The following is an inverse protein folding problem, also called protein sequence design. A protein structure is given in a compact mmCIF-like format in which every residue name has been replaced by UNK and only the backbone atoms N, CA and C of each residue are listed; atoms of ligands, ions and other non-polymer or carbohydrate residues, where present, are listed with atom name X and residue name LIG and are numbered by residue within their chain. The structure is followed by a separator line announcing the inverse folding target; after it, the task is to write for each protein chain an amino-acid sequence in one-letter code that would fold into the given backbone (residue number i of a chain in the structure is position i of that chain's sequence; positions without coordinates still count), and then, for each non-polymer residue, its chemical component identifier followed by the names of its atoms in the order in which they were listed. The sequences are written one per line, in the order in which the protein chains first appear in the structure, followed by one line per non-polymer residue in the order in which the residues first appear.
data_IF_279295234994
#
_entry.id   IF_279295234994
#
_cell.length_a   1.000
_cell.length_b   1.000
_cell.length_c   1.000
_cell.angle_alpha   90.00
_cell.angle_beta   90.00
_cell.angle_gamma   90.00
#
_symmetry.space_group_name_H-M   'P 1'
#
loop_
_entity.id
_entity.type
_entity.pdbx_description
1 polymer ?
#
# COMPACT_ATOMS: atom_id res chain seq x y z
N UNK A 1 -13.34 16.75 -0.98
CA UNK A 1 -12.96 15.40 -0.62
C UNK A 1 -11.22 14.98 -0.55
N UNK A 2 -11.11 14.38 0.78
CA UNK A 2 -10.16 14.48 1.01
C UNK A 2 -9.35 13.46 0.00
N UNK A 3 -8.63 13.34 -0.67
CA UNK A 3 -7.50 11.97 -1.67
C UNK A 3 -7.23 11.47 -0.61
N UNK A 4 -7.36 10.09 -0.47
CA UNK A 4 -6.12 9.32 0.33
C UNK A 4 -4.90 9.28 0.36
N UNK A 5 -4.25 9.20 1.35
CA UNK A 5 -2.95 9.64 1.44
C UNK A 5 -2.16 8.92 0.23
N UNK A 6 -2.15 7.94 0.01
CA UNK A 6 -1.83 7.26 -1.16
C UNK A 6 -2.35 7.48 -2.82
N UNK A 7 -1.56 7.26 -3.42
CA UNK A 7 -2.40 7.36 -5.10
C UNK A 7 -1.57 6.03 -6.45
N UNK A 8 -1.77 5.94 -7.32
CA UNK A 8 -1.24 5.22 -8.13
C UNK A 8 -0.20 5.89 -8.75
N UNK A 9 0.71 5.68 -9.23
CA UNK A 9 1.81 6.49 -9.73
C UNK A 9 2.53 6.97 -8.27
N UNK A 10 2.01 6.77 -6.95
CA UNK A 10 2.89 7.20 -5.77
C UNK A 10 4.21 5.88 -5.77
N UNK A 11 5.64 6.07 -5.52
CA UNK A 11 6.08 4.74 -5.32
C UNK A 11 6.46 4.90 -3.33
N UNK A 12 6.80 3.43 -3.09
CA UNK A 12 6.85 3.49 -1.47
C UNK A 12 7.46 2.24 -1.38
N UNK A 13 7.88 2.39 0.01
CA UNK A 13 8.46 1.07 0.40
C UNK A 13 7.51 0.74 1.74
N UNK A 14 7.97 -0.23 1.29
CA UNK A 14 7.16 -1.58 2.41
C UNK A 14 8.11 -1.72 3.71
N UNK A 15 7.69 -0.59 5.18
CA UNK A 15 8.55 -0.74 6.44
C UNK A 15 8.83 -2.31 7.05
N UNK A 16 7.23 -2.56 7.21
CA UNK A 16 6.75 -4.01 7.33
C UNK A 16 5.23 -4.28 6.89
N UNK A 17 5.16 -5.73 6.55
CA UNK A 17 4.03 -5.96 6.53
C UNK A 17 3.63 -6.98 7.34
N UNK A 18 2.15 -6.85 8.15
CA UNK A 18 2.02 -7.93 8.93
C UNK A 18 1.80 -8.92 8.71
N UNK A 19 2.56 -10.12 9.25
CA UNK A 19 2.15 -11.30 8.61
C UNK A 19 3.00 -12.34 7.85
N UNK A 20 3.67 -11.34 6.80
CA UNK A 20 4.57 -10.72 5.86
C UNK A 20 5.87 -10.87 5.81
N UNK A 21 6.92 -11.29 7.05
CA UNK A 21 7.89 -9.88 7.10
C UNK A 21 9.23 -10.16 5.68
N UNK A 22 8.68 -11.43 4.63
CA UNK A 22 9.73 -10.84 3.41
C UNK A 22 8.68 -9.94 2.75
N UNK A 23 8.16 -9.46 2.74
CA UNK A 23 8.25 -7.76 1.73
C UNK A 23 8.54 -6.92 2.77
N UNK A 24 9.13 -6.92 3.80
CA UNK A 24 10.11 -5.97 4.34
C UNK A 24 10.90 -5.39 3.29
N UNK A 25 11.43 -4.17 3.19
CA UNK A 25 12.44 -3.12 1.96
C UNK A 25 12.24 -3.73 0.76
N UNK A 26 11.30 -4.22 0.31
CA UNK A 26 10.45 -4.21 -0.95
C UNK A 26 9.90 -2.30 -1.19
N UNK A 27 10.24 -2.18 -2.71
CA UNK A 27 9.77 -0.71 -3.10
C UNK A 27 9.12 -1.03 -4.14
N UNK A 28 7.99 -0.73 -5.05
CA UNK A 28 7.41 -0.40 -6.22
C UNK A 28 6.78 0.72 -6.22
N UNK A 29 5.96 0.54 -7.00
CA UNK A 29 5.09 1.95 -8.16
C UNK A 29 3.70 1.37 -7.38
N UNK A 30 2.80 1.99 -6.87
CA UNK A 30 1.40 1.79 -6.89
C UNK A 30 0.82 1.69 -8.24
N UNK A 31 -0.06 0.90 -8.81
CA UNK A 31 -0.26 0.50 -10.13
C UNK A 31 -1.66 0.51 -10.03
N UNK A 32 -2.44 0.50 -8.98
CA UNK A 32 -3.99 0.04 -8.76
C UNK A 32 -4.53 0.08 -6.87
N UNK A 33 -5.23 0.86 -6.62
CA UNK A 33 -6.09 1.16 -4.93
C UNK A 33 -7.62 0.47 -5.34
N UNK A 34 -7.66 -0.94 -4.45
CA UNK A 34 -9.06 -0.94 -4.13
C UNK A 34 -9.68 -0.97 -2.85
N UNK A 35 -10.62 -1.00 -2.44
CA UNK A 35 -11.64 -1.42 -1.18
C UNK A 35 -11.17 -2.81 -1.35
N UNK A 36 -11.05 -3.13 0.05
CA UNK A 36 -11.42 -4.62 0.80
C UNK A 36 -12.60 -3.95 1.87
N UNK A 37 -13.26 -5.31 1.67
CA UNK A 37 -14.64 -4.72 2.78
C UNK A 37 -13.82 -6.24 3.93
N UNK A 38 -14.25 -5.57 5.06
CA UNK A 38 -13.92 -6.10 6.22
C UNK A 38 -15.08 -6.01 7.48
N UNK A 39 -15.12 -6.76 8.24
CA UNK A 39 -16.16 -6.92 9.03
C UNK A 39 -16.59 -5.81 10.10
N UNK A 40 -15.29 -4.62 10.07
CA UNK A 40 -15.40 -4.01 10.90
C UNK A 40 -14.63 -2.40 9.93
N UNK A 41 -14.97 -2.73 8.60
CA UNK A 41 -14.76 -1.51 7.55
C UNK A 41 -14.23 -1.55 6.05
N UNK A 42 -14.30 -0.47 5.53
CA UNK A 42 -13.45 -0.55 4.33
C UNK A 42 -11.91 -0.43 4.57
N UNK A 43 -10.98 -1.31 4.28
CA UNK A 43 -9.90 -0.07 4.22
C UNK A 43 -8.94 -0.63 3.07
N UNK A 44 -7.82 0.07 2.94
CA UNK A 44 -7.46 0.81 1.36
C UNK A 44 -6.47 -0.78 1.07
N UNK A 45 -6.27 -1.31 -0.46
CA UNK A 45 -5.49 -2.00 -0.79
C UNK A 45 -4.72 -1.41 -1.94
N UNK A 46 -3.25 -0.76 -1.84
CA UNK A 46 -2.58 -0.68 -2.60
C UNK A 46 -1.75 -1.92 -3.65
N UNK A 47 -2.14 -2.21 -5.03
CA UNK A 47 -1.28 -2.92 -5.22
C UNK A 47 -0.64 -2.11 -6.00
N UNK A 48 0.94 -2.93 -6.34
CA UNK A 48 2.08 -2.00 -6.73
C UNK A 48 3.30 -3.12 -7.67
N UNK A 49 3.88 -2.65 -8.10
CA UNK A 49 4.80 -3.31 -8.68
C UNK A 49 6.01 -4.24 -8.05
N UNK A 50 5.83 -4.26 -6.75
CA UNK A 50 6.80 -5.05 -5.68
C UNK A 50 6.10 -6.43 -5.53
N UNK A 51 4.56 -6.90 -6.39
CA UNK A 51 3.90 -7.71 -6.64
C UNK A 51 3.71 -8.93 -5.15
N UNK A 52 3.10 -9.41 -5.85
CA UNK A 52 2.22 -10.49 -4.53
C UNK A 52 1.13 -10.18 -4.28
N UNK A 53 1.35 -9.75 -2.46
CA UNK A 53 0.06 -9.63 -2.05
C UNK A 53 -0.18 -7.88 -1.73
N UNK A 54 -1.35 -7.15 -1.77
CA UNK A 54 -1.89 -5.87 -1.22
C UNK A 54 -1.02 -5.46 0.03
N UNK A 55 -0.80 -4.47 -0.29
CA UNK A 55 -0.47 -3.36 1.18
C UNK A 55 -1.60 -3.03 1.64
N UNK A 56 -1.88 -3.18 2.96
CA UNK A 56 -3.15 -2.31 3.80
C UNK A 56 -2.26 -1.34 4.55
N UNK A 57 -2.75 0.38 4.25
CA UNK A 57 -1.74 1.38 4.72
C UNK A 57 -2.33 1.39 6.14
N UNK A 58 -3.52 0.93 6.96
CA UNK A 58 -3.90 0.82 8.02
C UNK A 58 -3.43 -0.23 9.03
N UNK A 59 -2.85 -1.50 8.19
CA UNK A 59 -2.24 -2.34 9.09
C UNK A 59 -0.80 -2.57 8.98
N UNK A 60 -0.41 -2.18 7.83
CA UNK A 60 1.10 -2.15 7.41
C UNK A 60 2.11 -1.29 7.53
N UNK A 61 3.42 -0.90 7.61
CA UNK A 61 3.83 0.23 7.91
C UNK A 61 4.64 0.52 6.35
N UNK A 62 4.41 1.67 5.85
CA UNK A 62 4.69 2.01 4.79
C UNK A 62 5.34 3.67 4.75
N UNK A 63 6.68 3.92 4.02
CA UNK A 63 6.94 5.79 3.89
C UNK A 63 6.96 5.31 2.10
N UNK A 64 6.40 6.37 1.46
CA UNK A 64 6.51 7.61 0.41
C UNK A 64 7.64 8.08 -0.03
N UNK A 65 7.90 7.26 -0.71
CA UNK A 65 9.60 7.41 -1.48
C UNK A 65 9.42 8.51 -2.73
N UNK A 66 8.63 8.37 -3.15
CA UNK A 66 8.32 9.56 -4.40
C UNK A 66 6.78 9.79 -4.65
N UNK A 67 6.36 11.08 -4.56
CA UNK A 67 4.85 11.11 -5.11
C UNK A 67 4.84 11.17 -6.97
N UNK A 68 3.75 10.15 -7.11
CA UNK A 68 3.45 10.02 -8.49
C UNK A 68 2.80 11.64 -8.66
N UNK A 69 2.53 12.22 -10.16
CA UNK A 69 2.32 12.97 -10.85
C UNK A 69 0.82 13.04 -10.89
#
# INVERSE_FOLDING_TARGET
MEQGKFKVGDRIRIVRMDGEPEYSGREGVIDHVSPAYEPLGILEQLHGTWGGLAVQPERDEIEIIQQGE
#
